data_IF_008149558872
#
_entry.id   IF_008149558872
#
_cell.length_a   1.000
_cell.length_b   1.000
_cell.length_c   1.000
_cell.angle_alpha   90.00
_cell.angle_beta   90.00
_cell.angle_gamma   90.00
#
_symmetry.space_group_name_H-M   'P 1'
#
loop_
_entity.id
_entity.type
_entity.pdbx_description
1 polymer ?
#
# COMPACT_ATOMS: atom_id res chain seq x y z
N UNK A 1 -0.41 28.61 -8.95
CA UNK A 1 0.96 29.14 -9.75
C UNK A 1 2.13 27.80 -9.90
N UNK A 2 2.17 27.27 -11.16
CA UNK A 2 3.12 26.52 -11.35
C UNK A 2 4.44 26.21 -10.46
N UNK A 3 4.79 25.33 -9.85
CA UNK A 3 6.09 25.63 -9.09
C UNK A 3 7.16 25.47 -10.75
N UNK A 4 7.54 26.51 -10.33
CA UNK A 4 9.27 26.01 -11.47
C UNK A 4 9.66 25.35 -10.64
N UNK A 5 10.04 24.36 -11.98
CA UNK A 5 11.02 23.02 -11.17
C UNK A 5 12.25 23.59 -11.34
N UNK A 6 13.00 23.08 -10.00
CA UNK A 6 14.44 23.70 -9.93
C UNK A 6 15.44 22.51 -10.60
N UNK A 7 16.62 23.27 -11.53
CA UNK A 7 17.67 22.87 -11.91
C UNK A 7 18.52 22.31 -10.87
N UNK A 8 19.14 20.63 -11.13
CA UNK A 8 20.03 20.58 -10.20
C UNK A 8 21.02 19.26 -11.14
N UNK A 9 21.96 19.69 -11.06
CA UNK A 9 23.11 18.61 -11.89
C UNK A 9 24.29 19.03 -11.16
N UNK A 10 25.58 17.62 -11.64
CA UNK A 10 26.53 17.60 -11.11
C UNK A 10 27.33 18.34 -11.81
N UNK A 11 27.15 18.64 -12.77
CA UNK A 11 28.26 19.69 -13.60
C UNK A 11 28.81 20.98 -12.92
N UNK A 12 29.69 22.18 -12.75
CA UNK A 12 29.46 23.11 -12.53
C UNK A 12 29.27 24.45 -13.05
N UNK A 13 28.69 24.02 -14.02
CA UNK A 13 27.69 25.27 -15.49
C UNK A 13 26.34 24.67 -15.73
N UNK A 14 25.83 25.67 -15.83
CA UNK A 14 24.50 25.15 -17.36
C UNK A 14 24.31 25.61 -18.37
N UNK A 15 24.25 25.20 -19.27
CA UNK A 15 24.65 25.25 -20.18
C UNK A 15 23.27 26.06 -21.33
N UNK A 16 23.41 27.26 -22.25
CA UNK A 16 22.19 27.98 -22.38
C UNK A 16 22.01 29.11 -21.27
N UNK A 17 22.51 29.04 -20.30
CA UNK A 17 22.62 29.94 -19.10
C UNK A 17 23.42 30.87 -18.23
N UNK A 18 23.46 32.14 -17.92
CA UNK A 18 24.69 32.37 -16.96
C UNK A 18 23.99 32.50 -15.70
N UNK A 19 25.36 31.83 -14.65
CA UNK A 19 24.95 31.84 -13.10
C UNK A 19 25.19 33.87 -12.90
N UNK A 20 24.05 34.27 -12.25
CA UNK A 20 23.95 35.48 -12.24
C UNK A 20 24.49 35.42 -10.46
N UNK A 21 24.11 35.09 -9.69
CA UNK A 21 24.61 35.07 -8.44
C UNK A 21 24.73 33.43 -7.47
N UNK A 22 26.00 33.09 -6.95
CA UNK A 22 26.43 31.99 -5.83
C UNK A 22 25.92 32.03 -4.52
N UNK A 23 25.02 31.54 -4.47
CA UNK A 23 24.31 31.45 -3.22
C UNK A 23 25.14 30.99 -1.80
N UNK A 24 26.02 30.14 -2.04
CA UNK A 24 26.60 29.27 -1.16
C UNK A 24 26.60 28.10 -1.30
N UNK A 25 27.23 27.22 -0.07
CA UNK A 25 26.90 25.85 -0.22
C UNK A 25 25.56 25.43 0.31
N UNK A 26 25.30 24.34 -0.29
CA UNK A 26 24.17 23.62 0.50
C UNK A 26 24.48 22.36 0.64
N UNK A 27 23.77 21.28 2.00
CA UNK A 27 24.17 20.24 2.09
C UNK A 27 22.87 19.88 2.31
N UNK A 28 22.62 18.40 2.49
CA UNK A 28 21.53 17.12 3.01
C UNK A 28 21.69 16.28 3.01
N UNK A 29 21.26 15.58 4.21
CA UNK A 29 22.01 14.58 4.75
C UNK A 29 20.40 13.65 5.38
N UNK A 30 19.97 12.04 4.54
CA UNK A 30 19.64 11.27 5.22
C UNK A 30 20.21 10.16 6.14
N UNK A 31 19.14 9.68 7.03
CA UNK A 31 19.81 8.45 7.77
C UNK A 31 19.40 7.43 8.55
N UNK A 32 19.39 5.97 7.85
CA UNK A 32 19.26 5.36 7.72
C UNK A 32 19.54 4.05 9.09
N UNK A 33 19.17 3.55 10.17
CA UNK A 33 18.99 2.02 10.19
C UNK A 33 19.21 1.10 10.12
N UNK A 34 20.19 -0.02 10.79
CA UNK A 34 20.37 -1.08 10.08
C UNK A 34 18.99 -1.94 10.47
N UNK A 35 17.76 -1.73 11.26
CA UNK A 35 16.22 -2.49 11.04
C UNK A 35 15.53 -2.52 9.83
N UNK A 36 16.36 -1.35 8.98
CA UNK A 36 15.34 -0.98 7.61
C UNK A 36 16.56 -1.73 6.76
N UNK A 37 17.63 -2.13 6.86
CA UNK A 37 18.44 -2.85 5.81
C UNK A 37 18.82 -4.42 6.39
N UNK A 38 18.58 -4.77 7.92
CA UNK A 38 18.88 -6.01 8.69
C UNK A 38 17.74 -6.79 7.80
N UNK A 39 16.79 -6.22 7.78
CA UNK A 39 15.63 -7.68 7.20
C UNK A 39 15.93 -8.01 5.87
N UNK A 40 16.60 -7.06 4.99
CA UNK A 40 17.09 -7.45 3.73
C UNK A 40 18.50 -8.37 3.52
N UNK A 41 19.32 -8.49 4.53
CA UNK A 41 20.17 -9.08 4.39
C UNK A 41 19.76 -10.67 4.58
N UNK A 42 18.69 -10.56 5.77
CA UNK A 42 18.17 -12.23 5.72
C UNK A 42 17.40 -12.54 5.24
N UNK A 43 16.98 -12.27 4.19
CA UNK A 43 16.12 -12.67 2.66
C UNK A 43 17.08 -12.79 1.36
N UNK A 44 18.63 -12.37 1.71
CA UNK A 44 19.23 -12.28 0.33
C UNK A 44 20.61 -13.29 0.25
N UNK A 45 20.93 -13.77 1.25
CA UNK A 45 21.62 -15.23 1.60
C UNK A 45 21.69 -16.05 0.59
N UNK A 46 20.16 -16.52 0.42
CA UNK A 46 19.96 -17.68 -0.67
C UNK A 46 20.08 -17.62 -2.12
N UNK A 47 20.13 -16.66 -2.77
CA UNK A 47 20.19 -16.32 -4.12
C UNK A 47 20.99 -14.89 -4.84
N UNK A 48 21.94 -15.97 -5.65
CA UNK A 48 22.61 -14.93 -6.73
C UNK A 48 21.91 -13.79 -7.15
N UNK A 49 22.66 -13.08 -7.52
CA UNK A 49 23.20 -12.20 -8.54
C UNK A 49 21.96 -11.59 -9.39
N UNK A 50 21.07 -11.04 -9.05
CA UNK A 50 19.54 -10.58 -9.77
C UNK A 50 19.32 -9.27 -8.76
N UNK A 51 19.05 -7.77 -9.22
CA UNK A 51 18.60 -6.59 -8.74
C UNK A 51 17.45 -6.96 -7.25
N UNK A 52 17.91 -6.92 -6.21
CA UNK A 52 16.90 -6.82 -5.28
C UNK A 52 15.88 -5.42 -6.00
N UNK A 53 14.98 -5.84 -6.36
CA UNK A 53 13.75 -4.55 -6.48
C UNK A 53 13.44 -3.76 -4.77
N UNK A 54 13.60 -5.05 -4.12
CA UNK A 54 13.47 -4.38 -2.70
C UNK A 54 14.85 -2.75 -2.13
N UNK A 55 15.54 -3.52 -2.39
CA UNK A 55 16.86 -2.36 -2.11
C UNK A 55 16.65 -1.40 -2.89
N UNK A 56 16.33 -1.83 -4.03
CA UNK A 56 16.80 -0.72 -5.26
C UNK A 56 15.39 0.76 -5.24
N UNK A 57 14.53 -0.01 -4.22
CA UNK A 57 13.44 0.68 -4.15
C UNK A 57 13.26 1.83 -3.04
N UNK A 58 13.92 1.47 -1.96
CA UNK A 58 14.44 1.92 -0.74
C UNK A 58 15.64 2.58 -1.12
N UNK A 59 16.71 2.16 -1.99
CA UNK A 59 17.70 3.22 -1.64
C UNK A 59 16.96 4.53 -2.98
N UNK A 60 16.54 4.39 -4.14
CA UNK A 60 15.53 5.36 -4.50
C UNK A 60 14.40 6.38 -3.61
N UNK A 61 14.05 5.34 -2.68
CA UNK A 61 13.34 6.46 -1.90
C UNK A 61 14.43 7.61 -1.17
N UNK A 62 15.51 6.76 -0.65
CA UNK A 62 16.78 7.65 -0.09
C UNK A 62 17.22 9.06 -0.83
N UNK A 63 17.30 8.19 -2.15
CA UNK A 63 17.73 9.32 -2.83
C UNK A 63 17.05 10.62 -3.43
N UNK A 64 15.90 10.24 -3.98
CA UNK A 64 14.35 11.02 -3.84
C UNK A 64 14.31 11.95 -2.65
N UNK A 65 14.32 11.46 -1.41
CA UNK A 65 14.29 12.41 -0.07
C UNK A 65 15.31 13.58 0.48
N UNK A 66 16.64 12.68 -0.21
CA UNK A 66 17.82 13.77 -0.16
C UNK A 66 17.69 14.68 -0.52
N UNK A 67 17.81 14.49 -1.61
CA UNK A 67 17.40 15.99 -3.22
C UNK A 67 16.44 16.52 -3.06
N UNK A 68 14.97 16.54 -2.23
CA UNK A 68 13.97 17.31 -1.86
C UNK A 68 14.83 17.95 -0.74
N UNK A 69 15.16 17.59 0.23
CA UNK A 69 15.61 18.20 1.43
C UNK A 69 16.44 19.04 0.78
N UNK A 70 18.12 18.77 0.11
CA UNK A 70 19.26 19.57 -0.85
C UNK A 70 18.18 20.99 -1.49
N UNK A 71 17.07 20.49 -1.84
CA UNK A 71 16.40 21.20 -3.14
C UNK A 71 15.97 22.78 -2.32
N UNK A 72 15.56 22.21 -0.78
CA UNK A 72 14.66 22.60 -0.16
C UNK A 72 16.07 23.91 0.66
N UNK A 73 16.94 23.31 1.16
CA UNK A 73 17.88 24.50 1.23
C UNK A 73 18.62 25.07 0.38
N UNK A 74 18.29 25.09 -0.86
CA UNK A 74 18.87 26.13 -1.99
C UNK A 74 17.44 27.03 -2.16
N UNK A 75 16.10 26.49 -1.66
CA UNK A 75 15.31 27.76 -1.93
C UNK A 75 15.10 28.84 -0.31
N UNK A 76 15.80 27.89 0.41
CA UNK A 76 16.06 28.93 1.54
C UNK A 76 16.85 30.31 1.68
N UNK A 77 17.84 30.05 0.41
CA UNK A 77 19.04 30.78 0.02
C UNK A 77 18.56 31.61 -1.28
N UNK A 78 16.92 31.26 -1.64
CA UNK A 78 16.47 32.11 -2.65
C UNK A 78 17.34 32.11 -4.16
N UNK A 79 18.19 30.29 -4.00
CA UNK A 79 18.49 29.96 -5.38
C UNK A 79 17.26 29.02 -5.95
N UNK A 80 17.40 29.49 -7.44
CA UNK A 80 16.64 28.58 -8.53
C UNK A 80 17.42 27.65 -9.20
N UNK A 81 18.36 27.05 -9.14
CA UNK A 81 19.58 25.97 -9.10
C UNK A 81 20.48 25.65 -8.34
N UNK A 82 21.21 24.59 -8.44
CA UNK A 82 21.96 23.87 -7.48
C UNK A 82 23.20 23.23 -8.91
N UNK A 83 24.15 23.64 -8.59
CA UNK A 83 25.71 22.78 -9.83
C UNK A 83 26.25 22.30 -8.48
N UNK A 84 27.19 21.36 -9.68
CA UNK A 84 28.44 20.49 -8.66
C UNK A 84 28.04 19.82 -7.75
N UNK A 85 26.35 19.28 -8.01
CA UNK A 85 25.90 18.52 -6.80
C UNK A 85 26.68 16.78 -6.87
N UNK A 86 26.77 16.67 -5.48
CA UNK A 86 27.73 15.48 -5.39
C UNK A 86 27.15 14.78 -4.38
N UNK A 87 26.71 13.18 -4.31
CA UNK A 87 25.91 12.49 -3.26
C UNK A 87 27.16 11.20 -3.13
N UNK A 88 27.43 11.32 -1.43
CA UNK A 88 28.05 10.76 -0.99
C UNK A 88 27.49 9.43 -0.19
N UNK A 89 28.03 8.46 -0.06
CA UNK A 89 27.34 7.08 0.91
C UNK A 89 28.33 7.01 2.01
N UNK A 90 27.89 6.72 3.33
CA UNK A 90 28.84 6.65 4.48
C UNK A 90 28.18 5.27 4.77
N UNK A 91 28.96 4.91 6.01
CA UNK A 91 28.72 3.59 6.75
C UNK A 91 28.88 3.76 8.19
N UNK A 92 28.05 4.62 8.81
CA UNK A 92 28.51 4.66 10.72
C UNK A 92 28.30 3.30 11.30
N UNK A 93 29.26 2.80 11.79
CA UNK A 93 28.88 1.75 12.61
C UNK A 93 29.26 1.79 14.43
N UNK A 94 28.80 1.87 15.29
CA UNK A 94 28.85 1.90 16.29
C UNK A 94 27.86 1.10 17.28
N UNK A 95 28.49 0.24 18.38
CA UNK A 95 27.68 -0.23 19.26
C UNK A 95 26.63 -1.30 18.94
N UNK A 96 26.79 -2.34 17.61
CA UNK A 96 26.84 -3.33 17.19
C UNK A 96 25.37 -2.66 15.78
N UNK A 97 25.27 -1.53 16.04
CA UNK A 97 24.23 -1.03 14.94
C UNK A 97 25.11 -0.64 13.50
N UNK A 98 24.60 -0.71 12.66
CA UNK A 98 25.37 -0.19 11.19
C UNK A 98 24.39 0.63 10.62
N UNK A 99 24.36 1.82 10.81
CA UNK A 99 23.74 3.37 9.70
C UNK A 99 24.37 3.25 8.69
N UNK A 100 23.08 3.76 7.43
CA UNK A 100 23.66 4.00 6.15
C UNK A 100 23.60 5.43 6.11
N UNK A 101 24.08 6.43 5.71
CA UNK A 101 24.09 7.92 5.74
C UNK A 101 24.09 8.22 4.23
N UNK A 102 23.48 9.04 3.80
CA UNK A 102 23.17 9.29 2.48
C UNK A 102 23.53 10.95 2.72
N UNK A 103 24.63 11.47 1.95
CA UNK A 103 24.91 13.18 2.00
C UNK A 103 25.25 13.69 0.81
N UNK A 104 23.99 14.76 0.28
CA UNK A 104 23.95 15.12 -0.98
C UNK A 104 24.32 17.04 -0.81
N UNK A 105 25.66 17.20 -1.18
CA UNK A 105 25.90 18.75 -1.43
C UNK A 105 26.38 19.19 -2.72
N UNK A 106 26.16 20.35 -3.05
CA UNK A 106 26.43 21.14 -4.00
C UNK A 106 26.06 22.95 -3.70
N UNK A 107 26.25 23.73 -5.13
CA UNK A 107 26.38 25.35 -4.61
C UNK A 107 25.11 25.58 -5.31
N UNK A 108 24.28 26.22 -4.51
CA UNK A 108 22.98 27.02 -4.52
C UNK A 108 23.34 28.11 -5.83
N UNK A 109 22.39 28.03 -6.96
CA UNK A 109 22.93 29.64 -7.54
C UNK A 109 21.28 30.15 -7.90
N UNK A 110 21.98 31.19 -8.65
CA UNK A 110 20.21 31.98 -9.51
C UNK A 110 20.42 32.25 -10.69
N UNK A 111 20.40 31.80 -11.24
CA UNK A 111 20.43 31.45 -12.74
C UNK A 111 19.10 32.49 -13.77
N UNK A 112 19.34 32.82 -14.91
CA UNK A 112 18.45 33.39 -15.70
C UNK A 112 17.60 32.16 -16.40
N UNK A 113 16.06 32.57 -16.12
CA UNK A 113 15.85 31.13 -16.73
C UNK A 113 14.95 31.82 -18.11
N UNK A 114 14.99 33.16 -18.72
CA UNK A 114 14.37 33.47 -19.87
C UNK A 114 15.25 32.96 -20.93
N UNK A 115 16.82 32.45 -20.68
CA UNK A 115 17.76 32.07 -21.99
C UNK A 115 17.03 30.55 -22.13
N UNK A 116 16.83 29.77 -21.16
CA UNK A 116 16.33 28.59 -21.93
C UNK A 116 15.12 28.39 -22.09
N UNK A 117 15.66 28.05 -23.62
CA UNK A 117 14.58 27.63 -24.59
C UNK A 117 14.58 26.28 -24.20
N UNK A 118 13.02 26.06 -24.39
CA UNK A 118 12.56 24.56 -24.83
C UNK A 118 13.04 24.00 -26.20
N UNK A 119 14.78 23.66 -26.17
CA UNK A 119 14.79 22.76 -27.26
C UNK A 119 14.59 21.34 -26.95
N UNK A 120 13.75 20.95 -27.05
CA UNK A 120 13.67 19.10 -27.32
C UNK A 120 14.47 18.46 -28.11
N UNK A 121 15.21 18.51 -27.42
CA UNK A 121 16.13 17.75 -27.71
C UNK A 121 15.64 16.49 -28.25
N UNK A 122 15.43 15.99 -29.80
CA UNK A 122 15.01 14.48 -30.23
C UNK A 122 15.87 13.35 -29.53
N UNK A 123 15.58 13.06 -28.10
CA UNK A 123 16.28 12.15 -27.22
C UNK A 123 16.76 10.97 -28.22
N UNK A 124 17.31 10.34 -28.84
CA UNK A 124 17.44 9.81 -29.20
C UNK A 124 17.47 7.84 -28.14
N UNK A 125 16.65 7.28 -27.87
CA UNK A 125 15.97 6.46 -26.96
C UNK A 125 16.78 5.21 -27.76
N UNK A 126 17.91 5.00 -27.01
CA UNK A 126 18.77 3.48 -27.20
C UNK A 126 18.10 2.32 -25.80
N UNK A 127 17.75 1.62 -26.72
CA UNK A 127 17.43 0.41 -25.32
C UNK A 127 18.46 -0.51 -25.76
N UNK A 128 19.05 -1.75 -24.57
CA UNK A 128 19.85 -2.70 -24.81
C UNK A 128 18.96 -3.77 -25.18
N UNK A 129 19.60 -4.70 -25.63
CA UNK A 129 19.17 -6.02 -26.03
C UNK A 129 18.52 -6.53 -24.95
N UNK A 130 18.90 -6.85 -23.47
CA UNK A 130 18.17 -7.49 -22.61
C UNK A 130 17.38 -6.89 -22.44
N UNK A 131 16.92 -5.39 -21.91
CA UNK A 131 15.25 -4.71 -21.74
C UNK A 131 14.73 -5.11 -22.68
N UNK A 132 14.82 -5.04 -24.62
CA UNK A 132 14.03 -5.78 -25.64
C UNK A 132 13.68 -6.92 -25.42
N UNK A 133 14.26 -7.85 -24.98
CA UNK A 133 13.86 -9.39 -24.88
C UNK A 133 13.16 -9.59 -23.49
N UNK A 134 13.58 -8.66 -22.35
CA UNK A 134 12.32 -8.55 -21.25
C UNK A 134 10.76 -8.15 -21.46
N UNK A 135 10.86 -7.35 -22.63
CA UNK A 135 9.70 -6.66 -22.88
C UNK A 135 9.22 -7.57 -24.29
N UNK A 136 9.25 -8.57 -24.96
CA UNK A 136 8.77 -9.35 -25.39
C UNK A 136 8.31 -10.64 -24.80
N UNK A 137 9.22 -10.71 -24.00
CA UNK A 137 9.17 -12.16 -23.10
C UNK A 137 7.79 -11.63 -21.95
N UNK A 138 7.60 -10.47 -21.74
CA UNK A 138 6.43 -10.04 -20.89
C UNK A 138 5.33 -9.67 -22.07
N UNK A 139 5.67 -9.44 -23.13
CA UNK A 139 4.22 -9.65 -24.12
C UNK A 139 3.68 -10.83 -24.16
N UNK A 140 4.53 -11.58 -24.43
CA UNK A 140 4.38 -12.82 -24.71
C UNK A 140 3.67 -13.89 -23.74
N UNK A 141 4.12 -13.78 -22.60
CA UNK A 141 3.52 -14.67 -21.31
C UNK A 141 2.08 -13.71 -20.91
N UNK A 142 1.53 -12.33 -21.49
CA UNK A 142 0.80 -11.75 -21.35
C UNK A 142 -0.69 -11.98 -22.50
N UNK A 143 -0.21 -12.14 -23.58
CA UNK A 143 -0.77 -13.17 -24.31
C UNK A 143 -0.96 -14.54 -24.95
N UNK A 144 -0.31 -15.39 -23.72
CA UNK A 144 -0.57 -16.54 -23.54
C UNK A 144 -1.69 -16.76 -22.63
N UNK A 145 -1.54 -15.58 -20.93
CA UNK A 145 -2.67 -16.34 -20.22
C UNK A 145 -4.43 -15.27 -20.80
N UNK A 146 -3.85 -14.46 -21.94
CA UNK A 146 -4.93 -13.84 -22.34
C UNK A 146 -5.91 -15.07 -23.43
N UNK A 147 -5.20 -15.66 -23.90
CA UNK A 147 -5.69 -16.64 -24.97
C UNK A 147 -6.00 -17.89 -23.74
N UNK A 148 -5.46 -18.47 -22.87
CA UNK A 148 -5.62 -19.47 -22.20
C UNK A 148 -4.85 -19.15 -20.57
N UNK A 149 -6.30 -19.07 -19.70
CA UNK A 149 -6.35 -18.33 -18.40
C UNK A 149 -5.85 -19.31 -17.55
N UNK A 150 -5.84 -20.15 -17.55
CA UNK A 150 -5.43 -21.58 -16.79
C UNK A 150 -3.85 -21.62 -16.92
N UNK A 151 -3.14 -21.26 -17.58
CA UNK A 151 -1.64 -20.71 -17.36
C UNK A 151 -1.47 -19.83 -16.17
N UNK A 152 -2.11 -18.89 -16.26
CA UNK A 152 -2.29 -18.23 -15.08
C UNK A 152 -1.01 -18.61 -13.74
N UNK A 153 -1.58 -20.04 -13.26
CA UNK A 153 -0.81 -20.31 -11.95
C UNK A 153 0.32 -20.77 -12.54
N UNK A 154 0.45 -21.12 -13.74
CA UNK A 154 1.83 -21.86 -13.89
C UNK A 154 2.94 -20.59 -13.76
N UNK A 155 2.27 -19.28 -14.34
CA UNK A 155 2.83 -17.70 -14.57
C UNK A 155 2.98 -17.07 -13.37
N UNK A 156 2.64 -17.53 -11.96
CA UNK A 156 2.56 -16.89 -10.95
C UNK A 156 4.37 -16.18 -9.90
N UNK A 157 4.55 -17.12 -10.70
CA UNK A 157 6.51 -16.63 -10.24
C UNK A 157 6.66 -15.83 -11.05
N UNK A 158 6.61 -15.46 -12.37
CA UNK A 158 6.80 -14.28 -13.18
C UNK A 158 6.53 -13.09 -12.79
N UNK A 159 5.08 -13.40 -12.59
CA UNK A 159 4.34 -12.11 -11.86
C UNK A 159 4.80 -11.14 -10.84
N UNK A 160 4.99 -12.33 -10.07
CA UNK A 160 5.56 -11.93 -8.72
C UNK A 160 7.35 -11.33 -8.91
N UNK A 161 7.73 -12.24 -9.14
CA UNK A 161 9.42 -11.44 -9.27
C UNK A 161 9.73 -10.14 -10.20
N UNK A 162 8.66 -9.75 -11.30
CA UNK A 162 8.78 -8.84 -11.82
C UNK A 162 7.82 -8.20 -11.67
N UNK A 163 6.90 -8.14 -11.19
CA UNK A 163 5.89 -6.92 -10.90
C UNK A 163 5.20 -6.39 -11.54
N UNK A 164 4.62 -7.54 -12.54
CA UNK A 164 3.87 -7.13 -13.37
C UNK A 164 2.20 -6.76 -13.25
N UNK A 165 1.99 -5.46 -13.54
CA UNK A 165 1.09 -4.76 -13.06
C UNK A 165 -0.58 -5.18 -14.23
N UNK A 166 0.35 -5.23 -15.23
CA UNK A 166 -0.67 -5.23 -16.36
C UNK A 166 -1.60 -6.61 -16.73
N UNK A 167 -0.98 -7.48 -15.56
CA UNK A 167 -2.18 -8.80 -15.74
C UNK A 167 -3.18 -8.80 -14.57
N UNK A 168 -3.18 -7.64 -13.82
CA UNK A 168 -3.56 -7.37 -12.49
C UNK A 168 -5.42 -8.35 -12.52
N UNK A 169 -6.66 -7.58 -14.02
CA UNK A 169 -7.57 -8.08 -13.81
C UNK A 169 -7.78 -9.50 -14.13
N UNK A 170 -6.65 -9.93 -15.13
CA UNK A 170 -6.59 -11.60 -15.56
C UNK A 170 -6.65 -12.42 -14.13
N UNK A 171 -5.25 -12.10 -13.32
CA UNK A 171 -5.13 -13.07 -11.90
C UNK A 171 -6.39 -12.84 -11.22
N UNK A 172 -6.79 -11.52 -10.98
CA UNK A 172 -8.12 -11.20 -9.80
C UNK A 172 -9.08 -12.17 -10.45
N UNK A 173 -9.70 -11.78 -11.79
CA UNK A 173 -10.78 -12.81 -12.17
C UNK A 173 -10.09 -14.67 -11.86
N UNK A 174 -9.50 -14.82 -12.47
CA UNK A 174 -9.23 -15.93 -12.13
C UNK A 174 -9.23 -16.70 -11.13
N UNK A 175 -8.74 -15.58 -9.95
CA UNK A 175 -9.00 -16.11 -8.30
C UNK A 175 -10.53 -15.71 -8.27
N UNK A 176 -11.42 -15.21 -8.88
CA UNK A 176 -12.80 -15.29 -8.55
C UNK A 176 -13.19 -16.52 -9.19
N UNK A 177 -13.01 -16.70 -9.89
CA UNK A 177 -13.80 -18.06 -10.62
C UNK A 177 -13.29 -19.49 -10.01
N UNK A 178 -12.10 -19.90 -9.47
CA UNK A 178 -11.93 -20.85 -9.10
C UNK A 178 -12.37 -22.05 -7.89
N UNK A 179 -12.52 -22.53 -7.69
CA UNK A 179 -12.21 -23.52 -6.55
C UNK A 179 -11.14 -23.71 -6.23
N UNK A 180 -10.29 -22.42 -5.00
CA UNK A 180 -8.86 -22.50 -4.76
C UNK A 180 -8.11 -22.99 -3.98
N UNK A 181 -6.78 -24.06 -4.91
CA UNK A 181 -6.64 -24.65 -3.75
C UNK A 181 -5.39 -23.51 -2.91
N UNK A 182 -5.23 -23.99 -1.56
CA UNK A 182 -4.57 -22.88 -0.83
C UNK A 182 -3.35 -22.20 -1.34
N UNK A 183 -2.58 -23.57 -1.68
CA UNK A 183 -0.88 -22.90 -2.31
C UNK A 183 -1.28 -21.14 -3.98
N UNK A 184 -2.04 -21.72 -4.57
CA UNK A 184 -2.60 -20.48 -5.64
C UNK A 184 -3.06 -19.25 -4.72
N UNK A 185 -3.96 -19.68 -4.11
CA UNK A 185 -4.21 -18.01 -2.80
C UNK A 185 -3.24 -17.44 -2.26
N UNK A 186 -2.00 -18.50 -1.67
CA UNK A 186 -0.72 -17.94 -1.26
C UNK A 186 -0.03 -16.45 -2.06
N UNK A 187 -0.24 -17.38 -3.39
CA UNK A 187 0.76 -16.60 -4.79
C UNK A 187 0.06 -15.46 -5.20
N UNK A 188 -1.68 -15.62 -4.83
CA UNK A 188 -2.10 -14.46 -5.64
C UNK A 188 -1.69 -13.40 -4.66
N UNK A 189 -1.91 -13.43 -2.76
CA UNK A 189 -1.91 -12.52 -2.16
C UNK A 189 -0.64 -12.20 -2.17
N UNK A 190 0.78 -13.25 -2.21
CA UNK A 190 1.87 -12.44 -2.66
C UNK A 190 2.21 -11.70 -3.72
N UNK A 191 1.59 -11.33 -5.03
CA UNK A 191 1.38 -10.96 -5.84
C UNK A 191 0.85 -9.56 -5.68
N UNK A 192 -0.33 -9.30 -4.99
CA UNK A 192 -0.99 -8.20 -4.47
C UNK A 192 -0.39 -7.52 -3.25
N UNK A 193 1.15 -8.04 -2.62
CA UNK A 193 1.61 -7.70 -1.53
C UNK A 193 2.89 -6.68 -2.37
N UNK A 194 3.42 -7.58 -3.39
CA UNK A 194 3.97 -6.30 -4.54
C UNK A 194 3.83 -5.32 -5.02
N UNK A 195 2.68 -5.06 -5.41
CA UNK A 195 1.75 -4.66 -6.07
C UNK A 195 1.14 -3.56 -5.69
N UNK A 196 1.11 -3.19 -4.09
CA UNK A 196 0.55 -2.93 -3.09
C UNK A 196 -0.07 -1.40 -3.49
N UNK A 197 0.48 -0.56 -4.09
CA UNK A 197 0.51 1.01 -4.76
C UNK A 197 -1.21 0.75 -5.78
N UNK A 198 -0.57 -0.25 -6.54
CA UNK A 198 -1.33 -0.49 -7.56
C UNK A 198 -2.93 -1.36 -7.59
N UNK A 199 -2.55 -2.29 -6.56
CA UNK A 199 -3.21 -3.48 -6.45
C UNK A 199 -4.49 -3.20 -5.34
N UNK A 200 -3.59 -1.92 -4.09
CA UNK A 200 -4.83 -1.87 -3.50
C UNK A 200 -6.20 -0.77 -3.86
N UNK A 201 -5.83 0.07 -4.61
CA UNK A 201 -7.21 1.16 -5.07
C UNK A 201 -7.84 0.20 -6.28
N UNK A 202 -7.41 -0.89 -6.79
CA UNK A 202 -7.86 -1.48 -7.97
C UNK A 202 -8.84 -2.03 -7.24
N UNK A 203 -8.60 -3.48 -5.93
CA UNK A 203 -9.40 -4.61 -5.38
C UNK A 203 -10.59 -3.59 -4.95
N UNK A 204 -10.41 -2.54 -3.94
CA UNK A 204 -11.14 -1.60 -3.48
C UNK A 204 -12.33 -1.16 -4.67
N UNK A 205 -12.21 -0.85 -5.68
CA UNK A 205 -12.82 -0.50 -6.89
C UNK A 205 -13.23 -1.93 -7.34
N UNK A 206 -13.01 -3.05 -7.31
CA UNK A 206 -13.71 -4.35 -8.14
C UNK A 206 -14.83 -4.71 -6.77
N UNK A 207 -14.48 -4.59 -5.49
CA UNK A 207 -15.32 -4.81 -4.30
C UNK A 207 -17.00 -4.50 -5.11
N UNK A 208 -17.14 -3.30 -5.61
CA UNK A 208 -18.50 -2.35 -6.20
C UNK A 208 -19.03 -3.13 -7.42
N UNK A 209 -18.26 -3.45 -8.34
CA UNK A 209 -18.67 -4.20 -9.64
C UNK A 209 -18.05 -5.71 -9.47
N UNK A 210 -17.90 -6.56 -8.48
CA UNK A 210 -17.69 -8.28 -8.57
C UNK A 210 -19.25 -8.95 -7.97
N UNK A 211 -19.14 -9.98 -8.52
CA UNK A 211 -20.37 -10.56 -8.06
C UNK A 211 -19.75 -11.26 -7.03
N UNK A 212 -18.25 -11.28 -7.06
CA UNK A 212 -17.83 -12.25 -5.33
C UNK A 212 -17.31 -11.30 -4.76
N UNK A 213 -18.21 -10.07 -4.21
CA UNK A 213 -17.17 -8.68 -3.08
C UNK A 213 -16.59 -9.59 -2.02
N UNK A 214 -17.30 -10.17 -1.27
CA UNK A 214 -16.53 -10.97 -0.45
C UNK A 214 -15.09 -11.97 -0.35
N UNK A 215 -15.00 -12.50 -1.29
CA UNK A 215 -13.80 -12.95 -1.66
C UNK A 215 -12.55 -12.08 -2.30
N UNK A 216 -13.00 -10.94 -3.06
CA UNK A 216 -11.95 -9.95 -2.64
C UNK A 216 -11.84 -9.22 -1.57
N UNK A 217 -12.87 -8.72 -0.67
CA UNK A 217 -12.46 -8.32 0.55
C UNK A 217 -11.67 -9.61 1.70
N UNK A 218 -12.22 -10.80 1.16
CA UNK A 218 -10.94 -11.14 2.13
C UNK A 218 -9.40 -11.51 1.69
N UNK A 219 -9.32 -11.14 0.33
CA UNK A 219 -8.01 -11.21 -0.04
C UNK A 219 -7.44 -9.78 0.10
N UNK A 220 -7.91 -8.91 0.51
CA UNK A 220 -7.45 -7.43 0.65
C UNK A 220 -6.88 -7.99 1.96
N UNK A 221 -7.80 -8.19 3.04
CA UNK A 221 -7.65 -8.97 4.64
C UNK A 221 -5.99 -9.63 4.71
N UNK A 222 -6.32 -11.00 3.41
CA UNK A 222 -4.37 -11.71 3.78
C UNK A 222 -3.82 -10.79 2.85
N UNK A 223 -3.68 -10.02 2.68
CA UNK A 223 -2.31 -9.11 1.58
C UNK A 223 -2.41 -7.85 2.58
N UNK A 224 -2.97 -7.54 4.05
CA UNK A 224 -3.00 -7.16 5.07
C UNK A 224 -3.02 -5.26 4.58
N UNK A 225 -4.36 -5.21 3.38
CA UNK A 225 -4.62 -3.81 2.86
C UNK A 225 -5.73 -3.11 3.17
N UNK A 226 -5.93 -3.67 4.05
CA UNK A 226 -7.21 -2.81 5.00
C UNK A 226 -7.47 -1.71 4.76
N UNK A 227 -8.06 -0.68 4.32
CA UNK A 227 -8.42 0.79 3.99
C UNK A 227 -10.02 0.86 5.16
N UNK A 228 -9.89 1.27 6.36
CA UNK A 228 -10.76 1.79 7.43
C UNK A 228 -12.17 2.43 6.63
N UNK A 229 -11.43 4.03 6.22
CA UNK A 229 -12.63 4.84 5.44
C UNK A 229 -13.14 3.91 4.13
N UNK A 230 -12.72 2.97 3.50
CA UNK A 230 -13.31 2.37 2.37
C UNK A 230 -14.29 1.24 3.05
N UNK A 231 -13.61 0.71 4.13
CA UNK A 231 -14.69 -0.47 4.69
C UNK A 231 -15.98 0.13 5.04
N UNK A 232 -15.68 1.46 5.72
CA UNK A 232 -17.03 2.27 6.18
C UNK A 232 -17.71 2.47 5.07
N UNK A 233 -17.13 2.91 4.42
CA UNK A 233 -18.13 3.37 3.12
C UNK A 233 -18.90 2.36 2.99
N UNK A 234 -18.32 1.22 2.56
CA UNK A 234 -19.46 0.34 2.48
C UNK A 234 -20.12 -0.87 3.02
N UNK A 235 -19.71 -0.88 4.43
CA UNK A 235 -20.65 -1.63 5.58
C UNK A 235 -21.87 -0.67 5.27
N UNK A 236 -22.50 0.45 5.23
CA UNK A 236 -23.65 1.04 4.98
C UNK A 236 -24.48 0.92 3.69
N UNK A 237 -23.82 0.71 3.05
CA UNK A 237 -24.75 0.10 1.62
C UNK A 237 -24.53 -1.35 1.06
N UNK A 238 -24.27 -2.02 1.93
CA UNK A 238 -23.73 -3.19 1.55
C UNK A 238 -24.99 -4.35 1.96
N UNK A 239 -25.01 -5.59 1.59
CA UNK A 239 -26.01 -6.49 2.09
C UNK A 239 -25.17 -6.65 3.50
N UNK A 240 -26.26 -7.18 4.51
CA UNK A 240 -25.91 -8.06 5.25
C UNK A 240 -24.83 -8.79 5.81
N UNK A 241 -24.43 -9.88 4.85
CA UNK A 241 -23.55 -10.82 4.14
C UNK A 241 -22.44 -10.32 4.09
N UNK A 242 -22.24 -8.85 3.60
CA UNK A 242 -21.25 -8.57 3.44
C UNK A 242 -20.54 -7.90 4.63
N UNK A 243 -21.69 -7.25 5.08
CA UNK A 243 -20.91 -6.45 6.73
C UNK A 243 -20.42 -7.07 7.48
N UNK A 244 -21.24 -8.49 7.55
CA UNK A 244 -20.43 -9.74 8.61
C UNK A 244 -19.23 -10.27 8.38
N UNK A 245 -18.79 -10.35 6.65
CA UNK A 245 -17.58 -10.38 6.05
C UNK A 245 -16.70 -9.39 6.48
N UNK A 246 -17.15 -8.02 6.78
CA UNK A 246 -16.16 -6.89 6.90
C UNK A 246 -15.74 -6.57 8.38
N UNK A 247 -16.84 -7.79 9.19
CA UNK A 247 -16.03 -8.03 10.79
C UNK A 247 -14.53 -8.51 10.93
N UNK A 248 -15.08 -9.59 9.79
CA UNK A 248 -13.15 -10.23 9.82
C UNK A 248 -12.33 -10.00 9.20
N UNK A 249 -12.64 -9.03 7.90
CA UNK A 249 -11.59 -7.92 6.89
C UNK A 249 -10.93 -7.08 8.45
N UNK A 250 -11.78 -6.42 9.22
CA UNK A 250 -11.67 -4.93 10.10
C UNK A 250 -10.45 -6.06 11.41
N UNK A 251 -10.37 -6.90 11.64
CA UNK A 251 -9.93 -7.67 12.64
C UNK A 251 -8.18 -7.84 12.08
N UNK A 252 -7.95 -7.42 10.53
CA UNK A 252 -6.60 -8.03 9.76
C UNK A 252 -5.88 -6.59 10.53
N UNK A 253 -4.39 -6.76 9.69
CA UNK A 253 -3.53 -5.52 9.90
C UNK A 253 -3.84 -4.99 8.61
N UNK A 254 -3.01 -3.43 8.82
CA UNK A 254 -1.86 -2.78 7.59
C UNK A 254 -0.95 -3.46 7.81
N UNK A 255 -0.47 -2.89 6.30
CA UNK A 255 1.36 -2.62 6.23
C UNK A 255 1.79 -1.58 7.25
N UNK A 256 1.10 -0.26 7.27
CA UNK A 256 1.49 0.89 8.39
C UNK A 256 0.47 1.72 8.76
N UNK A 257 0.71 2.37 9.93
CA UNK A 257 -0.30 3.13 10.22
C UNK A 257 -0.22 4.26 10.90
N UNK A 258 -0.96 5.38 10.86
CA UNK A 258 -0.71 6.83 10.65
C UNK A 258 -1.69 7.28 11.94
N UNK A 259 -1.12 8.61 12.25
CA UNK A 259 -2.24 9.47 13.53
C UNK A 259 -3.37 9.68 12.73
N UNK A 260 -4.03 9.59 11.20
CA UNK A 260 -5.00 9.57 11.12
C UNK A 260 -6.13 8.17 11.02
N UNK A 261 -5.50 7.43 11.08
CA UNK A 261 -5.91 5.91 11.71
C UNK A 261 -6.73 5.72 12.46
N UNK A 262 -6.24 6.36 14.00
CA UNK A 262 -6.93 6.40 14.91
C UNK A 262 -8.07 7.21 14.71
N UNK A 263 -8.39 8.29 14.10
CA UNK A 263 -9.94 8.68 13.66
C UNK A 263 -10.54 8.01 12.93
N UNK A 264 -10.18 7.35 12.24
CA UNK A 264 -10.70 6.01 10.62
C UNK A 264 -10.94 4.92 11.86
N UNK A 265 -10.36 4.83 13.04
CA UNK A 265 -10.61 3.40 13.69
C UNK A 265 -11.47 4.01 14.87
N UNK A 266 -12.21 5.18 15.06
CA UNK A 266 -13.14 5.14 15.54
C UNK A 266 -14.31 5.87 15.11
N UNK A 267 -14.33 6.36 13.69
CA UNK A 267 -15.21 6.33 12.76
C UNK A 267 -16.46 4.38 12.56
N UNK A 268 -15.22 3.98 12.55
CA UNK A 268 -15.43 2.74 12.58
C UNK A 268 -16.00 2.29 13.28
N UNK A 269 -15.41 1.97 14.82
CA UNK A 269 -16.78 1.79 15.78
C UNK A 269 -18.00 2.45 16.19
N UNK A 270 -18.25 3.76 15.38
CA UNK A 270 -19.22 4.11 15.50
C UNK A 270 -20.36 3.58 14.66
N UNK A 271 -20.06 3.39 13.27
CA UNK A 271 -20.56 2.76 12.72
C UNK A 271 -21.03 1.39 12.47
N UNK A 272 -20.26 0.29 13.28
CA UNK A 272 -20.28 -0.85 13.34
C UNK A 272 -21.42 -0.76 14.82
N UNK A 273 -21.43 -0.07 16.08
CA UNK A 273 -22.47 0.02 16.69
C UNK A 273 -24.19 0.46 16.24
N UNK A 274 -23.87 1.26 15.41
CA UNK A 274 -25.24 1.59 14.41
C UNK A 274 -25.47 0.85 13.43
N UNK A 275 -25.05 -0.02 12.78
CA UNK A 275 -24.79 -1.06 11.76
C UNK A 275 -25.69 -2.36 12.39
N UNK A 276 -25.18 -2.77 13.18
CA UNK A 276 -25.48 -3.89 13.66
C UNK A 276 -26.54 -4.15 15.44
N UNK A 277 -27.64 -3.48 15.44
CA UNK A 277 -28.88 -3.35 15.85
C UNK A 277 -29.51 -5.07 15.78
N UNK A 278 -30.59 -5.03 16.43
CA UNK A 278 -31.48 -6.26 17.02
C UNK A 278 -31.74 -5.92 15.22
N UNK A 279 -32.36 -7.13 14.45
CA UNK A 279 -32.84 -7.28 13.51
C UNK A 279 -34.04 -7.79 13.90
N UNK A 280 -34.29 -8.85 15.15
CA UNK A 280 -35.27 -9.43 15.86
C UNK A 280 -36.02 -8.12 16.65
N UNK A 281 -36.84 -8.99 17.27
CA UNK A 281 -37.56 -7.64 18.33
C UNK A 281 -37.91 -8.61 19.56
N UNK A 282 -37.72 -7.36 20.66
CA UNK A 282 -37.86 -8.03 22.00
C UNK A 282 -39.49 -7.71 22.25
N UNK A 283 -40.14 -8.83 22.68
CA UNK A 283 -41.57 -8.71 23.06
C UNK A 283 -41.98 -8.42 24.45
N UNK A 284 -41.26 -8.92 25.16
CA UNK A 284 -41.28 -8.99 27.15
C UNK A 284 -40.14 -9.02 27.37
N UNK A 285 -39.92 -9.67 28.88
CA UNK A 285 -39.09 -9.51 29.90
C UNK A 285 -38.63 -11.20 29.50
N UNK A 286 -39.30 -11.95 28.56
CA UNK A 286 -39.45 -13.67 28.54
C UNK A 286 -39.22 -13.60 27.51
N UNK A 287 -39.70 -13.35 26.74
CA UNK A 287 -39.37 -13.98 24.62
C UNK A 287 -38.99 -12.49 24.04
N UNK A 288 -38.32 -13.28 22.80
CA UNK A 288 -37.85 -12.57 21.39
C UNK A 288 -38.50 -13.10 20.27
N UNK A 289 -38.85 -12.42 19.64
CA UNK A 289 -38.88 -12.42 18.09
C UNK A 289 -37.92 -12.42 16.85
N UNK A 290 -37.33 -13.61 16.87
CA UNK A 290 -36.54 -13.72 16.09
C UNK A 290 -36.90 -12.72 14.18
N UNK A 291 -35.67 -12.30 13.23
CA UNK A 291 -36.13 -12.17 12.19
C UNK A 291 -36.95 -13.33 11.05
N UNK A 292 -36.94 -14.51 11.35
CA UNK A 292 -37.49 -15.80 10.77
C UNK A 292 -38.89 -15.58 11.20
N UNK A 293 -39.20 -15.07 12.14
CA UNK A 293 -40.88 -14.65 12.71
C UNK A 293 -40.91 -15.57 14.22
N UNK A 294 -40.25 -16.55 14.02
CA UNK A 294 -40.12 -17.41 15.94
C UNK A 294 -39.58 -16.67 16.61
N UNK A 295 -40.85 -16.98 17.41
CA UNK A 295 -40.70 -16.65 19.23
C UNK A 295 -39.49 -17.60 20.07
N UNK A 296 -38.66 -17.10 20.83
CA UNK A 296 -37.99 -17.69 21.82
C UNK A 296 -37.79 -17.11 22.82
N UNK A 297 -37.75 -18.10 24.15
CA UNK A 297 -37.28 -17.26 25.38
C UNK A 297 -36.22 -16.24 25.82
N UNK A 298 -36.40 -15.50 26.44
CA UNK A 298 -35.34 -15.03 26.75
C UNK A 298 -33.71 -15.20 27.07
N UNK A 299 -34.13 -16.23 27.49
CA UNK A 299 -33.15 -16.74 28.00
C UNK A 299 -31.96 -17.26 26.76
N UNK A 300 -32.72 -17.75 26.33
CA UNK A 300 -32.48 -18.63 24.58
C UNK A 300 -31.46 -17.50 23.72
N UNK A 301 -30.12 -17.67 23.95
CA UNK A 301 -29.27 -16.49 22.82
C UNK A 301 -29.30 -16.69 21.28
N UNK A 302 -29.73 -17.63 21.06
CA UNK A 302 -29.99 -18.04 19.23
C UNK A 302 -31.13 -18.92 18.79
N UNK A 303 -31.87 -18.06 18.03
CA UNK A 303 -33.37 -18.29 17.77
C UNK A 303 -33.07 -20.40 17.11
N UNK A 304 -34.52 -20.91 17.63
CA UNK A 304 -34.15 -22.40 17.64
C UNK A 304 -34.65 -22.85 16.22
N UNK A 305 -35.05 -21.81 15.43
CA UNK A 305 -35.49 -22.35 13.85
C UNK A 305 -34.20 -21.55 12.89
N UNK A 306 -33.42 -20.84 12.96
CA UNK A 306 -32.55 -20.38 12.25
C UNK A 306 -31.32 -20.09 12.57
N UNK A 307 -30.94 -20.60 14.31
CA UNK A 307 -29.82 -20.51 14.67
C UNK A 307 -29.28 -18.93 14.97
N UNK A 308 -29.71 -18.21 14.30
CA UNK A 308 -29.13 -17.07 14.20
C UNK A 308 -29.57 -16.01 15.71
N UNK A 309 -28.83 -14.85 16.13
CA UNK A 309 -29.08 -14.42 17.68
C UNK A 309 -30.29 -13.02 17.22
N UNK A 310 -30.64 -12.67 18.17
CA UNK A 310 -31.66 -11.31 17.44
C UNK A 310 -30.87 -10.22 16.90
N UNK A 311 -29.68 -10.34 17.06
CA UNK A 311 -28.84 -9.42 15.70
C UNK A 311 -28.95 -10.16 14.40
N UNK A 312 -29.03 -10.98 14.12
CA UNK A 312 -28.78 -12.22 12.67
C UNK A 312 -27.88 -12.86 12.65
N UNK A 313 -26.88 -12.94 13.93
CA UNK A 313 -25.41 -13.66 13.68
C UNK A 313 -26.13 -15.38 14.34
N UNK A 314 -25.02 -15.76 13.46
CA UNK A 314 -24.83 -17.49 14.09
C UNK A 314 -23.89 -17.55 14.37
N UNK A 315 -23.41 -19.17 15.55
CA UNK A 315 -22.66 -19.22 16.39
C UNK A 315 -20.89 -18.91 15.34
N UNK A 316 -21.20 -18.78 13.86
CA UNK A 316 -19.75 -19.04 13.40
C UNK A 316 -19.53 -17.24 13.08
N UNK A 317 -20.41 -16.68 12.68
CA UNK A 317 -19.92 -15.46 12.57
C UNK A 317 -19.22 -14.78 13.78
N UNK A 318 -18.66 -13.64 13.57
CA UNK A 318 -17.91 -12.67 14.17
C UNK A 318 -18.63 -11.90 14.57
N UNK A 319 -18.80 -11.73 16.41
CA UNK A 319 -19.27 -10.58 16.79
C UNK A 319 -19.13 -9.34 16.77
N UNK A 320 -19.43 -8.39 16.21
CA UNK A 320 -19.50 -6.82 16.12
C UNK A 320 -18.65 -6.19 17.27
N UNK A 321 -19.22 -6.47 18.94
CA UNK A 321 -18.74 -6.32 19.69
C UNK A 321 -16.90 -7.09 20.03
N UNK A 322 -16.93 -7.80 19.88
CA UNK A 322 -15.32 -8.25 19.89
C UNK A 322 -14.56 -7.52 18.46
N UNK A 323 -14.85 -7.62 17.40
CA UNK A 323 -14.44 -6.26 16.64
C UNK A 323 -14.28 -5.14 17.24
N UNK A 324 -14.91 -4.31 17.71
CA UNK A 324 -14.96 -3.05 18.76
C UNK A 324 -14.25 -3.19 19.89
N UNK A 325 -14.01 -3.63 20.40
CA UNK A 325 -13.07 -4.23 21.40
C UNK A 325 -11.81 -3.96 21.11
N UNK A 326 -11.21 -4.88 19.84
CA UNK A 326 -10.18 -5.05 19.01
C UNK A 326 -9.66 -4.01 18.79
N UNK A 327 -10.20 -2.84 18.08
CA UNK A 327 -10.27 -1.55 17.54
C UNK A 327 -10.12 -0.59 18.65
N UNK A 328 -10.54 -0.92 19.87
CA UNK A 328 -9.97 -0.35 20.81
C UNK A 328 -8.62 -0.50 22.28
N UNK A 329 -8.76 -1.67 21.46
CA UNK A 329 -7.27 -1.67 22.24
C UNK A 329 -6.13 -1.63 20.71
N UNK A 330 -6.27 -1.68 19.83
CA UNK A 330 -5.19 -1.46 19.17
C UNK A 330 -5.02 0.42 18.79
N UNK A 331 -6.67 1.15 18.93
CA UNK A 331 -6.65 2.67 18.75
C UNK A 331 -5.77 3.18 20.01
N UNK A 332 -5.86 2.40 21.34
CA UNK A 332 -5.15 2.88 22.86
C UNK A 332 -3.08 2.72 22.39
N UNK A 333 -2.83 1.59 21.40
CA UNK A 333 -1.45 1.32 21.78
C UNK A 333 -0.97 2.00 20.84
N UNK A 334 -1.72 2.57 19.24
CA UNK A 334 -1.36 3.24 18.36
C UNK A 334 -1.49 4.82 19.01
N UNK A 335 -2.52 5.41 20.13
CA UNK A 335 -2.10 6.46 20.74
C UNK A 335 -1.01 6.79 21.59
N UNK A 336 -0.53 5.51 22.04
CA UNK A 336 0.39 5.55 22.77
C UNK A 336 1.85 5.60 22.31
N UNK A 337 1.96 5.08 21.15
CA UNK A 337 3.08 4.95 20.20
C UNK A 337 3.46 6.65 19.50
N UNK A 338 2.33 6.95 18.65
CA UNK A 338 2.42 7.90 17.98
C UNK A 338 2.35 9.57 18.40
N UNK A 339 1.56 9.59 19.69
CA UNK A 339 1.12 10.69 20.42
C UNK A 339 2.49 11.23 21.47
N UNK A 340 3.25 10.40 22.19
CA UNK A 340 4.56 10.40 22.59
C UNK A 340 5.48 11.06 21.78
#
# INVERSE_FOLDING_TARGET
MSKKKMIITTTSTIEGTEIQHYKGIVSARVVTGTGYFADLFADFSDVFGGRSNTYQKQLKSIYDEVIELLTDEARKVSANAIIGVRIDHDEISGKGKQMFMVTATGTAVAIDNSTLSNTEEERTIEINHERLEYEINKLQVINNIRNDSSLISQYMPYFIQHNIFEVMNEVVNYYLQTELYEEFSVKVVEYIQELEVYSRPYLYKEILTSMKPIRILNLLARAKMLDYSKVNEYINVSSFEFQKASLKSIMSHQSSYDLSDIDKMEAMKQTLKSVFTNRGKVLDSEKWECECGKTNKASSVYCRSCNKDIRGFSMTDIDPNVVIKFIDERQQILKQILLK
#
